data_IF_965812860442
#
_entry.id   IF_965812860442
#
_cell.length_a   1.000
_cell.length_b   1.000
_cell.length_c   1.000
_cell.angle_alpha   90.00
_cell.angle_beta   90.00
_cell.angle_gamma   90.00
#
_symmetry.space_group_name_H-M   'P 1'
#
loop_
_entity.id
_entity.type
_entity.pdbx_description
1 polymer ?
#
# COMPACT_ATOMS: atom_id res chain seq x y z
N UNK A 1 9.20 11.23 13.60
CA UNK A 1 9.44 9.79 14.67
C UNK A 1 7.43 10.02 15.37
N UNK A 2 6.38 9.55 14.83
CA UNK A 2 5.38 9.77 15.89
C UNK A 2 5.47 9.20 17.07
N UNK A 3 5.25 10.02 18.10
CA UNK A 3 5.55 9.68 19.68
C UNK A 3 5.13 8.18 20.44
N UNK A 4 5.88 7.79 21.30
CA UNK A 4 5.53 7.05 22.16
C UNK A 4 4.40 6.19 22.13
N UNK A 5 2.97 7.30 22.51
CA UNK A 5 1.68 6.94 22.44
C UNK A 5 0.91 6.88 20.90
N UNK A 6 1.41 6.72 20.19
CA UNK A 6 0.67 6.49 19.03
C UNK A 6 -0.06 5.53 18.49
N UNK A 7 -1.07 5.67 18.03
CA UNK A 7 -1.49 4.02 17.61
C UNK A 7 -1.91 4.67 16.39
N UNK A 8 -1.46 3.30 15.40
CA UNK A 8 -2.03 3.62 13.75
C UNK A 8 -3.65 3.54 13.42
N UNK A 9 -3.97 4.01 12.53
CA UNK A 9 -4.98 4.26 12.37
C UNK A 9 -6.06 2.60 12.44
N UNK A 10 -7.28 3.08 13.04
CA UNK A 10 -8.04 2.24 13.47
C UNK A 10 -8.51 1.33 11.85
N UNK A 11 -8.41 1.66 10.81
CA UNK A 11 -8.63 0.79 9.64
C UNK A 11 -7.33 0.29 9.13
N UNK A 12 -6.23 0.04 9.87
CA UNK A 12 -5.07 -0.37 9.00
C UNK A 12 -5.20 -1.83 9.63
N UNK A 13 -4.82 -2.46 8.07
CA UNK A 13 -5.52 -3.86 7.63
C UNK A 13 -3.90 -4.73 8.25
N UNK A 14 -4.29 -5.89 8.70
CA UNK A 14 -3.29 -7.04 8.59
C UNK A 14 -3.60 -8.20 7.90
N UNK A 15 -3.02 -8.51 7.09
CA UNK A 15 -2.73 -9.68 5.71
C UNK A 15 -2.27 -10.90 6.44
N UNK A 16 -3.13 -11.67 6.90
CA UNK A 16 -2.79 -13.00 7.28
C UNK A 16 -2.15 -14.23 6.74
N UNK A 17 -3.20 -14.57 5.53
CA UNK A 17 -2.77 -15.24 4.64
C UNK A 17 -3.41 -14.70 2.94
N UNK A 18 -2.99 -15.01 1.91
CA UNK A 18 -3.36 -14.60 0.77
C UNK A 18 -4.78 -14.35 0.56
N UNK A 19 -5.43 -15.36 0.38
CA UNK A 19 -6.67 -15.00 0.63
C UNK A 19 -7.42 -13.62 1.21
N UNK A 20 -6.49 -12.78 2.08
CA UNK A 20 -6.85 -11.43 2.41
C UNK A 20 -6.97 -10.64 1.73
N UNK A 21 -6.39 -10.54 0.53
CA UNK A 21 -5.93 -9.42 -0.54
C UNK A 21 -6.72 -9.40 -1.73
N UNK A 22 -7.02 -8.27 -1.96
CA UNK A 22 -8.04 -8.16 -2.95
C UNK A 22 -7.69 -9.48 -4.14
N UNK A 23 -8.45 -10.13 -4.35
CA UNK A 23 -9.04 -11.20 -5.33
C UNK A 23 -8.79 -11.26 -6.68
N UNK A 24 -9.01 -10.07 -7.31
CA UNK A 24 -8.47 -9.85 -8.87
C UNK A 24 -6.67 -9.39 -9.22
N UNK A 25 -6.48 -9.87 -9.89
CA UNK A 25 -5.44 -10.10 -10.57
C UNK A 25 -5.00 -9.51 -11.95
N UNK A 26 -6.47 -9.22 -12.25
CA UNK A 26 -6.16 -9.07 -14.01
C UNK A 26 -5.24 -7.67 -13.94
N UNK A 27 -5.38 -7.26 -15.32
CA UNK A 27 -4.03 -5.89 -15.07
C UNK A 27 -5.13 -5.16 -15.31
N UNK A 28 -4.73 -3.94 -14.85
CA UNK A 28 -5.30 -2.31 -14.42
C UNK A 28 -4.74 -0.92 -14.20
N UNK A 29 -4.60 0.00 -15.06
CA UNK A 29 -4.07 1.27 -15.39
C UNK A 29 -4.39 2.14 -13.81
N UNK A 30 -3.40 2.71 -13.37
CA UNK A 30 -3.49 3.44 -12.37
C UNK A 30 -3.07 4.39 -12.73
N UNK A 31 -3.67 5.67 -12.20
CA UNK A 31 -3.42 6.98 -12.73
C UNK A 31 -2.47 7.99 -10.82
N UNK A 32 -1.78 7.97 -10.99
CA UNK A 32 -0.54 8.33 -9.68
C UNK A 32 -0.38 9.84 -9.77
N UNK A 33 -1.04 10.83 -9.13
CA UNK A 33 -0.16 12.33 -8.91
C UNK A 33 0.73 12.21 -8.05
N UNK A 34 2.24 12.57 -8.57
CA UNK A 34 3.68 13.22 -8.01
C UNK A 34 3.02 14.12 -7.42
N UNK A 35 4.05 14.26 -6.43
CA UNK A 35 4.57 15.86 -5.84
C UNK A 35 4.68 16.88 -6.45
N UNK A 36 4.88 16.95 -7.71
CA UNK A 36 5.12 18.19 -8.30
C UNK A 36 3.56 18.17 -9.46
N UNK A 37 2.65 17.67 -9.11
CA UNK A 37 1.63 17.43 -9.67
C UNK A 37 1.70 16.94 -10.92
N UNK A 38 2.37 15.90 -11.34
CA UNK A 38 2.41 15.52 -12.60
C UNK A 38 1.33 14.22 -12.31
N UNK A 39 0.84 13.74 -13.07
CA UNK A 39 0.16 12.53 -13.31
C UNK A 39 0.65 11.88 -13.88
N UNK A 40 1.49 10.05 -13.64
CA UNK A 40 1.84 9.11 -14.45
C UNK A 40 0.60 8.29 -14.35
N UNK A 41 0.92 7.48 -15.67
CA UNK A 41 -0.28 5.89 -15.77
C UNK A 41 0.71 5.09 -15.78
N UNK A 42 0.22 3.76 -14.64
CA UNK A 42 0.94 2.40 -14.52
C UNK A 42 -0.01 1.43 -15.13
N UNK A 43 0.62 0.68 -15.91
CA UNK A 43 -0.40 -0.86 -15.67
C UNK A 43 0.23 -1.76 -15.36
N UNK A 44 -0.80 -2.29 -13.70
CA UNK A 44 -0.01 -3.46 -12.69
C UNK A 44 -1.48 -4.25 -12.89
N UNK A 45 -0.38 -5.66 -12.42
CA UNK A 45 -1.02 -7.25 -12.34
C UNK A 45 -0.82 -7.44 -12.11
N UNK A 46 -1.03 -8.87 -11.50
CA UNK A 46 -0.63 -9.82 -10.05
C UNK A 46 -0.88 -9.47 -8.76
N UNK A 47 0.77 -9.38 -8.18
CA UNK A 47 0.20 -9.35 -6.60
C UNK A 47 0.39 -7.52 -6.20
N UNK A 48 1.27 -6.93 -7.29
CA UNK A 48 1.39 -5.65 -7.78
C UNK A 48 0.19 -4.81 -7.80
N UNK A 49 -0.80 -5.42 -8.31
CA UNK A 49 -2.07 -4.68 -8.25
C UNK A 49 -2.32 -5.20 -7.02
N UNK A 50 -3.04 -6.18 -6.63
CA UNK A 50 -3.41 -6.74 -5.06
C UNK A 50 -2.65 -5.64 -3.99
N UNK A 51 -1.68 -5.21 -4.10
CA UNK A 51 -1.18 -4.52 -3.24
C UNK A 51 -1.48 -3.16 -3.41
N UNK A 52 -1.41 -2.92 -4.46
CA UNK A 52 -1.71 -1.38 -4.38
C UNK A 52 -3.24 -1.10 -4.53
N UNK A 53 -4.49 -1.88 -4.55
CA UNK A 53 -5.57 -2.16 -4.06
C UNK A 53 -5.74 -1.78 -3.02
N UNK A 54 -5.04 -2.51 -2.35
CA UNK A 54 -5.16 -3.17 -0.39
C UNK A 54 -4.40 -1.30 -0.12
N UNK A 55 -3.32 -1.02 -0.61
CA UNK A 55 -2.74 0.27 -0.08
C UNK A 55 -4.00 1.41 -0.43
N UNK A 56 -4.62 1.33 -1.61
CA UNK A 56 -5.65 2.36 -1.99
C UNK A 56 -6.95 2.27 -0.76
N UNK A 57 -7.11 0.96 -0.07
CA UNK A 57 -8.16 1.02 0.37
C UNK A 57 -8.30 1.22 2.18
N UNK A 58 -6.97 1.26 2.55
CA UNK A 58 -6.26 1.06 3.74
C UNK A 58 -4.49 1.52 3.82
N UNK A 59 -4.56 1.72 5.44
CA UNK A 59 -2.78 1.46 5.49
C UNK A 59 -2.58 -0.22 6.02
N UNK A 60 -1.49 -0.86 5.98
CA UNK A 60 -1.25 -2.09 5.61
C UNK A 60 0.05 -2.34 6.71
N UNK A 61 0.00 -3.24 8.05
CA UNK A 61 0.90 -3.47 8.50
C UNK A 61 2.01 -4.59 7.94
N UNK A 62 3.41 -3.59 8.05
CA UNK A 62 4.53 -4.22 8.14
C UNK A 62 4.48 -5.76 8.15
N UNK A 63 4.28 -5.72 9.05
CA UNK A 63 4.79 -7.68 10.32
C UNK A 63 3.08 -8.32 9.85
N UNK A 64 2.92 -7.88 8.58
CA UNK A 64 1.49 -8.89 7.47
C UNK A 64 2.26 -10.35 7.33
N UNK A 65 1.62 -11.38 7.81
CA UNK A 65 2.84 -12.54 7.40
C UNK A 65 2.84 -12.50 6.14
N UNK A 66 1.99 -12.46 5.33
CA UNK A 66 1.94 -12.23 4.06
C UNK A 66 2.86 -11.18 3.44
N UNK A 67 4.21 -11.28 2.97
CA UNK A 67 4.95 -10.55 3.39
C UNK A 67 5.09 -9.69 1.86
N UNK A 68 4.48 -8.48 1.91
CA UNK A 68 4.15 -7.47 1.24
C UNK A 68 5.24 -6.35 0.54
N UNK A 69 6.36 -6.40 1.96
CA UNK A 69 7.16 -5.15 1.72
C UNK A 69 7.96 -5.35 0.41
N UNK A 70 8.43 -6.63 -0.15
CA UNK A 70 9.35 -6.59 -1.49
C UNK A 70 8.36 -5.99 -2.41
N UNK A 71 7.24 -6.16 -2.25
CA UNK A 71 5.74 -6.20 -3.56
C UNK A 71 5.74 -3.76 -3.36
N UNK A 72 5.45 -3.89 -2.24
CA UNK A 72 5.54 -2.25 -1.90
C UNK A 72 7.03 -1.69 -2.41
N UNK A 73 8.29 -2.11 -2.30
CA UNK A 73 9.27 -1.65 -2.65
C UNK A 73 9.59 -1.47 -4.41
N UNK A 74 9.03 -2.36 -4.70
CA UNK A 74 8.45 -2.41 -6.54
C UNK A 74 7.63 -1.33 -6.77
N UNK A 75 6.35 -1.03 -6.22
CA UNK A 75 5.62 -0.15 -6.04
C UNK A 75 6.27 1.20 -6.72
N UNK A 76 7.17 1.68 -5.16
CA UNK A 76 7.93 2.62 -5.19
C UNK A 76 8.73 2.34 -6.09
N UNK A 77 9.70 1.78 -6.51
CA UNK A 77 10.85 2.12 -7.39
C UNK A 77 9.58 2.13 -8.95
N UNK A 78 9.23 1.60 -9.13
CA UNK A 78 8.48 1.30 -11.00
C UNK A 78 7.58 2.58 -11.22
N UNK A 79 6.21 2.79 -10.17
CA UNK A 79 5.72 4.07 -10.56
C UNK A 79 5.94 5.43 -10.01
N UNK A 80 7.03 5.64 -9.26
CA UNK A 80 7.49 6.67 -7.93
C UNK A 80 6.18 6.69 -7.01
N UNK A 81 5.57 5.66 -6.72
CA UNK A 81 4.20 6.31 -5.55
C UNK A 81 4.67 6.06 -4.26
N UNK A 82 4.27 7.36 -3.88
CA UNK A 82 4.58 7.58 -2.10
C UNK A 82 4.07 6.82 -1.31
N UNK A 83 4.92 5.96 -0.71
CA UNK A 83 4.24 4.98 0.08
C UNK A 83 5.29 5.37 1.51
N UNK A 84 4.62 5.77 2.66
CA UNK A 84 5.12 6.09 3.82
C UNK A 84 5.63 4.86 4.99
N UNK A 85 6.36 4.38 5.60
CA UNK A 85 6.43 3.82 6.67
C UNK A 85 6.38 4.70 8.04
N UNK A 86 5.14 4.75 8.74
CA UNK A 86 5.12 5.14 10.18
C UNK A 86 5.42 3.86 11.09
N UNK A 87 6.32 4.03 12.02
CA UNK A 87 6.82 3.23 13.66
C UNK A 87 5.89 3.39 14.53
N UNK A 88 5.44 2.54 14.87
CA UNK A 88 4.94 2.73 16.38
C UNK A 88 5.54 2.06 17.52
N UNK A 89 5.16 2.26 18.53
CA UNK A 89 6.07 1.58 19.34
C UNK A 89 5.29 0.81 20.05
N UNK A 90 6.01 -1.10 20.45
CA UNK A 90 5.45 -2.10 20.87
C UNK A 90 5.38 -2.12 22.73
N UNK A 91 4.73 -3.29 22.77
CA UNK A 91 4.47 -3.68 24.44
C UNK A 91 5.27 -3.20 25.01
N UNK A 92 6.22 -2.70 25.81
CA UNK A 92 7.18 -3.19 26.66
C UNK A 92 6.76 -4.63 27.64
N UNK A 93 5.82 -4.68 28.02
CA UNK A 93 5.00 -5.44 29.39
C UNK A 93 5.13 -7.12 28.48
N UNK A 94 5.33 -7.07 27.08
CA UNK A 94 5.07 -8.48 26.27
C UNK A 94 6.08 -8.75 25.72
N UNK A 95 7.48 -8.26 25.45
CA UNK A 95 8.59 -7.67 25.06
C UNK A 95 8.48 -7.26 23.42
N UNK A 96 7.18 -6.91 23.47
CA UNK A 96 7.23 -6.54 21.47
C UNK A 96 7.77 -5.36 21.35
N UNK A 97 8.54 -5.92 19.96
CA UNK A 97 9.66 -4.44 19.38
C UNK A 97 8.51 -3.45 18.38
N UNK A 98 9.14 -2.53 18.31
CA UNK A 98 8.43 -1.91 17.67
C UNK A 98 7.98 -2.48 15.96
N UNK A 99 7.00 -1.84 15.44
CA UNK A 99 5.90 -2.11 14.44
C UNK A 99 5.59 -1.29 13.45
N UNK A 100 5.72 -1.44 12.04
CA UNK A 100 5.89 -0.44 10.76
C UNK A 100 3.69 -0.68 10.31
N UNK A 101 3.74 0.51 10.08
CA UNK A 101 2.61 0.42 8.74
C UNK A 101 3.08 1.32 8.20
N UNK A 102 2.36 0.37 6.14
CA UNK A 102 2.70 1.55 4.94
C UNK A 102 1.70 2.06 4.80
N UNK A 103 1.22 3.39 4.40
CA UNK A 103 0.19 4.49 3.99
C UNK A 103 1.01 4.62 3.05
N UNK A 104 -0.36 4.93 1.86
CA UNK A 104 -0.63 5.52 0.41
C UNK A 104 -0.45 6.91 0.90
N UNK A 105 0.44 7.76 0.33
CA UNK A 105 0.66 9.47 0.42
C UNK A 105 -0.13 9.87 -0.85
N UNK A 106 0.54 9.20 -1.71
CA UNK A 106 0.30 9.83 -3.31
C UNK A 106 -1.02 9.58 -3.67
N UNK A 107 -2.13 10.34 -4.07
CA UNK A 107 -3.17 10.16 -4.65
C UNK A 107 -3.02 9.53 -5.83
N UNK A 108 -3.57 7.95 -5.85
CA UNK A 108 -3.91 6.87 -6.64
C UNK A 108 -5.08 7.07 -7.07
N UNK A 109 -5.49 6.84 -8.25
CA UNK A 109 -7.22 6.27 -8.75
C UNK A 109 -7.17 5.19 -10.06
N UNK A 110 -7.49 4.13 -9.89
CA UNK A 110 -8.04 3.65 -11.06
C UNK A 110 -8.11 4.11 -11.82
N UNK A 111 -8.18 4.09 -13.24
CA UNK A 111 -8.48 4.84 -14.24
C UNK A 111 -9.48 3.94 -15.14
N UNK A 112 -11.19 3.81 -15.22
CA UNK A 112 -11.57 2.98 -16.08
C UNK A 112 -11.33 2.98 -17.20
N UNK A 113 -11.47 1.33 -17.84
CA UNK A 113 -10.90 1.27 -19.35
C UNK A 113 -11.85 2.43 -19.99
N UNK A 114 -11.35 3.10 -20.48
CA UNK A 114 -12.27 3.79 -21.97
C UNK A 114 -12.24 2.86 -22.58
N UNK A 115 -13.62 2.16 -23.35
CA UNK A 115 -13.21 1.64 -24.59
C UNK A 115 -12.98 2.56 -25.54
N UNK A 116 -11.72 2.49 -26.16
CA UNK A 116 -11.06 3.39 -27.52
C UNK A 116 -12.21 2.46 -28.18
N UNK A 117 -13.31 3.11 -28.61
CA UNK A 117 -14.08 3.26 -29.99
C UNK A 117 -13.39 3.10 -31.01
N UNK A 118 -13.06 2.39 -31.59
CA UNK A 118 -12.18 1.80 -33.37
C UNK A 118 -13.62 2.81 -34.24
#
# INVERSE_FOLDING_TARGET
MKTETAIPPASTRRIWRVSDLPSDRSAATYAIQQADGSVTRHILSKRRRQVMDLLIAAPVYCASPVRISDIVHLLKRETGVEIHTDYYAGDPNTGAGAYGTYTLVSRVHRVASEQVAA
#
